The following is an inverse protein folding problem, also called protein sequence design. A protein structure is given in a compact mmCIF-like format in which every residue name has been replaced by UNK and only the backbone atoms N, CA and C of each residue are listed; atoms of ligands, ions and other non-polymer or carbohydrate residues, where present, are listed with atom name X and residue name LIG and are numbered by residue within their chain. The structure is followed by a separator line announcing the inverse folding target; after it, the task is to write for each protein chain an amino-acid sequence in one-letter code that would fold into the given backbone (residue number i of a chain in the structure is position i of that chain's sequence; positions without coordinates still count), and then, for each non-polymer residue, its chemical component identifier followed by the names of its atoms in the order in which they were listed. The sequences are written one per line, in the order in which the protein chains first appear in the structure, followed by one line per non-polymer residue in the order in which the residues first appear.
data_IF_817379377781
#
_entry.id   IF_817379377781
#
_cell.length_a   1.000
_cell.length_b   1.000
_cell.length_c   1.000
_cell.angle_alpha   90.00
_cell.angle_beta   90.00
_cell.angle_gamma   90.00
#
_symmetry.space_group_name_H-M   'P 1'
#
loop_
_entity.id
_entity.type
_entity.pdbx_description
1 polymer ?
#
# COMPACT_ATOMS: atom_id res chain seq x y z
N UNK A 1 -9.39 12.24 3.79
CA UNK A 1 -8.86 11.01 2.46
C UNK A 1 -8.82 12.03 0.65
N UNK A 2 -7.59 11.39 0.95
CA UNK A 2 -7.44 12.28 -0.99
C UNK A 2 -8.27 12.16 -1.76
N UNK A 3 -8.09 12.68 -2.65
CA UNK A 3 -9.16 12.43 -3.72
C UNK A 3 -8.25 10.96 -4.64
N UNK A 4 -9.19 10.35 -5.26
CA UNK A 4 -9.08 9.07 -6.05
C UNK A 4 -9.27 9.37 -7.62
N UNK A 5 -8.19 8.63 -8.09
CA UNK A 5 -7.96 8.42 -9.73
C UNK A 5 -8.85 6.96 -9.86
N UNK A 6 -9.61 6.93 -10.91
CA UNK A 6 -10.15 5.47 -10.83
C UNK A 6 -10.42 5.42 -12.44
N UNK A 7 -9.97 4.06 -12.45
CA UNK A 7 -10.23 3.05 -14.04
C UNK A 7 -10.79 2.15 -14.05
N UNK A 8 -12.09 1.46 -15.41
CA UNK A 8 -12.35 -0.18 -15.20
C UNK A 8 -11.47 -0.46 -16.31
N UNK A 9 -10.96 -1.66 -15.65
CA UNK A 9 -10.32 -2.29 -17.12
C UNK A 9 -11.01 -4.06 -16.85
N UNK A 10 -12.06 -4.37 -17.80
CA UNK A 10 -12.96 -5.13 -18.19
C UNK A 10 -12.32 -6.54 -18.57
N UNK A 11 -12.13 -7.61 -17.67
CA UNK A 11 -11.93 -9.25 -18.34
C UNK A 11 -12.52 -9.56 -17.83
N UNK A 12 -13.14 -10.84 -18.59
CA UNK A 12 -14.33 -11.51 -18.51
C UNK A 12 -14.21 -12.56 -17.48
N UNK A 13 -14.54 -13.50 -16.70
CA UNK A 13 -14.53 -14.61 -16.10
C UNK A 13 -15.18 -15.68 -16.94
N UNK A 14 -14.63 -16.88 -17.09
CA UNK A 14 -15.30 -18.30 -17.53
C UNK A 14 -16.20 -18.89 -16.08
N UNK A 15 -15.88 -18.52 -15.03
CA UNK A 15 -16.87 -19.07 -13.94
C UNK A 15 -17.89 -18.86 -13.45
N UNK A 16 -18.53 -17.82 -13.96
CA UNK A 16 -20.02 -16.90 -14.09
C UNK A 16 -20.12 -16.71 -15.58
N UNK A 17 -21.73 -17.54 -15.55
CA UNK A 17 -21.97 -17.25 -16.88
C UNK A 17 -22.49 -15.73 -17.05
N UNK A 18 -22.48 -14.70 -16.36
CA UNK A 18 -22.35 -13.38 -17.14
C UNK A 18 -21.28 -12.66 -16.84
N UNK A 19 -19.97 -13.41 -17.22
CA UNK A 19 -18.58 -13.16 -17.02
C UNK A 19 -18.14 -12.39 -15.99
N UNK A 20 -18.99 -12.04 -14.62
CA UNK A 20 -19.05 -11.41 -13.32
C UNK A 20 -17.19 -11.26 -12.47
N UNK A 21 -16.73 -10.85 -12.16
CA UNK A 21 -15.88 -10.85 -10.72
C UNK A 21 -16.34 -9.86 -9.88
N UNK A 22 -16.56 -11.08 -8.35
CA UNK A 22 -16.15 -9.70 -6.96
C UNK A 22 -14.97 -8.28 -6.79
N UNK A 23 -15.29 -7.51 -6.75
CA UNK A 23 -14.32 -6.51 -6.78
C UNK A 23 -14.36 -5.78 -5.37
N UNK A 24 -14.94 -6.36 -4.28
CA UNK A 24 -15.77 -5.05 -3.26
C UNK A 24 -13.91 -5.22 -1.94
N UNK A 25 -13.28 -5.94 -2.26
CA UNK A 25 -11.81 -6.10 -1.61
C UNK A 25 -10.64 -5.27 -2.85
N UNK A 26 -11.23 -4.75 -3.70
CA UNK A 26 -9.99 -4.67 -5.18
C UNK A 26 -9.67 -3.67 -4.48
N UNK A 27 -10.14 -3.05 -3.64
CA UNK A 27 -8.85 -1.25 -3.13
C UNK A 27 -8.43 -1.84 -1.89
N UNK A 28 -9.21 -2.03 -0.85
CA UNK A 28 -9.09 -2.04 0.93
C UNK A 28 -7.90 -3.05 0.27
N UNK A 29 -7.55 -4.62 -0.03
CA UNK A 29 -6.58 -5.28 0.16
C UNK A 29 -5.00 -5.00 -0.60
N UNK A 30 -4.78 -4.39 -2.02
CA UNK A 30 -3.88 -3.57 -2.28
C UNK A 30 -3.49 -2.30 -1.76
N UNK A 31 -4.43 -1.45 -1.00
CA UNK A 31 -4.01 0.09 -0.66
C UNK A 31 -3.16 -0.15 0.41
N UNK A 32 -3.16 -0.70 1.45
CA UNK A 32 -1.76 -0.96 2.22
C UNK A 32 -0.49 -0.87 1.83
N UNK A 33 -0.69 -1.82 1.25
CA UNK A 33 1.03 -2.11 0.49
C UNK A 33 1.30 -1.21 -0.37
N UNK A 34 0.39 -0.55 -1.37
CA UNK A 34 0.87 0.83 -2.23
C UNK A 34 1.32 1.96 -1.04
N UNK A 35 0.39 2.13 -0.45
CA UNK A 35 0.83 3.43 0.27
C UNK A 35 2.05 3.03 1.23
N UNK A 36 2.37 2.04 1.70
CA UNK A 36 3.63 1.98 2.09
C UNK A 36 4.76 1.52 1.00
N UNK A 37 4.72 1.02 0.07
CA UNK A 37 5.56 0.84 -0.52
C UNK A 37 6.15 2.68 -1.11
N UNK A 38 4.93 3.74 -1.11
CA UNK A 38 5.39 4.82 -1.92
C UNK A 38 6.04 5.39 -0.50
N UNK A 39 5.68 4.92 0.61
CA UNK A 39 6.05 5.82 1.96
C UNK A 39 7.88 5.65 2.10
N UNK A 40 7.96 3.95 1.82
CA UNK A 40 9.41 3.45 1.91
C UNK A 40 10.47 3.62 0.34
N UNK A 41 9.10 4.14 -0.65
CA UNK A 41 9.91 4.59 -1.99
C UNK A 41 10.54 6.32 -1.57
N UNK A 42 9.70 7.21 -1.15
CA UNK A 42 9.92 8.14 -0.72
C UNK A 42 11.53 8.90 0.44
N UNK A 43 11.62 7.73 1.35
CA UNK A 43 12.70 7.61 2.20
C UNK A 43 13.71 6.88 2.19
N UNK A 44 13.78 5.99 0.77
CA UNK A 44 15.12 5.25 0.52
C UNK A 44 16.28 5.97 0.91
N UNK A 45 16.46 7.61 1.21
CA UNK A 45 17.97 8.54 0.74
C UNK A 45 18.20 8.47 2.65
N UNK A 46 17.00 8.36 3.29
CA UNK A 46 17.35 8.31 5.20
C UNK A 46 18.08 6.62 5.28
N UNK A 47 18.12 5.82 4.22
CA UNK A 47 17.80 4.04 4.15
C UNK A 47 16.90 3.36 5.48
N UNK A 48 15.96 3.87 4.89
CA UNK A 48 15.03 3.02 5.37
C UNK A 48 14.14 2.30 4.17
N UNK A 49 14.14 0.79 4.67
CA UNK A 49 13.96 -0.49 4.16
C UNK A 49 12.36 -0.63 4.19
N UNK A 50 11.72 -0.65 5.36
CA UNK A 50 10.76 -0.62 5.99
C UNK A 50 10.32 -0.06 6.63
N UNK A 51 8.80 0.22 6.96
CA UNK A 51 8.29 0.67 7.87
C UNK A 51 6.99 0.18 8.80
N UNK A 52 6.69 -0.07 10.11
CA UNK A 52 5.74 -1.17 10.41
C UNK A 52 4.20 -0.01 10.45
N UNK A 53 3.49 -0.93 9.86
CA UNK A 53 1.95 -0.58 10.31
C UNK A 53 1.71 -0.45 11.82
N UNK A 54 0.54 1.01 11.75
CA UNK A 54 0.46 1.91 10.90
C UNK A 54 1.70 2.83 10.73
N UNK A 55 1.72 3.27 9.87
CA UNK A 55 2.75 4.46 9.68
C UNK A 55 2.26 5.65 9.87
N UNK A 56 2.67 5.86 11.31
CA UNK A 56 2.14 7.28 11.78
C UNK A 56 3.62 7.82 11.87
N UNK A 57 2.94 9.59 12.53
CA UNK A 57 3.81 10.86 11.88
C UNK A 57 5.57 10.09 13.24
N UNK A 58 5.54 9.71 14.02
CA UNK A 58 6.05 9.51 14.97
C UNK A 58 6.82 8.40 14.65
N UNK A 59 6.51 7.02 13.83
CA UNK A 59 6.83 6.00 13.09
C UNK A 59 8.39 6.85 11.78
N UNK A 60 7.38 7.39 11.34
CA UNK A 60 8.27 8.08 10.23
C UNK A 60 9.45 8.83 10.65
N UNK A 61 9.16 9.53 11.98
CA UNK A 61 10.23 10.53 11.76
C UNK A 61 11.33 9.55 12.49
N UNK A 62 11.14 8.12 13.29
CA UNK A 62 12.11 7.78 14.12
C UNK A 62 12.74 6.90 12.84
N UNK A 63 12.16 6.45 11.52
CA UNK A 63 13.06 5.77 10.86
C UNK A 63 13.39 6.75 10.10
N UNK A 64 13.41 8.02 10.24
CA UNK A 64 14.38 8.98 8.91
C UNK A 64 15.32 9.31 9.63
N UNK A 65 15.47 9.11 11.38
CA UNK A 65 16.74 9.36 12.60
C UNK A 65 17.69 8.26 12.94
N UNK A 66 17.16 6.62 11.98
CA UNK A 66 17.97 5.51 11.95
C UNK A 66 17.16 4.60 13.10
N UNK A 67 16.38 4.93 13.73
CA UNK A 67 15.68 4.43 15.28
C UNK A 67 14.65 3.38 14.92
N UNK A 68 14.26 2.46 13.75
CA UNK A 68 13.67 1.63 13.43
C UNK A 68 14.41 0.30 13.61
N UNK A 69 13.77 -0.01 14.85
CA UNK A 69 14.31 -1.23 14.77
C UNK A 69 14.22 -2.62 13.47
N UNK A 70 14.98 -2.97 13.36
CA UNK A 70 15.37 -4.03 12.35
C UNK A 70 14.51 -5.44 13.04
N UNK A 71 13.29 -5.69 12.62
CA UNK A 71 13.09 -7.15 13.23
C UNK A 71 13.46 -7.94 11.96
N UNK A 72 13.85 -8.95 12.81
CA UNK A 72 14.71 -10.16 11.99
C UNK A 72 13.59 -11.15 11.58
#
# INVERSE_FOLDING_TARGET
MPYFDTECHEVLTPMNPLGIRSGGEAGTTPAPGAILNAVVDALKEYGVRDVEMPATPLRIWQAINGETRVTA
#
